data_IF_350433985856
#
_entry.id   IF_350433985856
#
_cell.length_a   1.000
_cell.length_b   1.000
_cell.length_c   1.000
_cell.angle_alpha   90.00
_cell.angle_beta   90.00
_cell.angle_gamma   90.00
#
_symmetry.space_group_name_H-M   'P 1'
#
loop_
_entity.id
_entity.type
_entity.pdbx_description
1 polymer ?
#
# COMPACT_ATOMS: atom_id res chain seq x y z
N UNK A 1 19.88 0.36 0.61
CA UNK A 1 18.64 1.25 0.92
C UNK A 1 17.99 0.56 1.28
N UNK A 2 17.64 1.55 2.83
CA UNK A 2 16.50 1.26 3.98
C UNK A 2 15.23 1.32 3.14
N UNK A 3 14.31 0.83 3.42
CA UNK A 3 13.39 1.04 3.04
C UNK A 3 12.25 1.78 4.02
N UNK A 4 11.55 2.89 3.70
CA UNK A 4 10.57 3.63 4.95
C UNK A 4 9.34 3.70 4.57
N UNK A 5 8.24 3.66 5.00
CA UNK A 5 6.86 4.09 5.23
C UNK A 5 6.47 4.40 5.92
N UNK A 6 6.07 5.74 6.21
CA UNK A 6 5.31 6.69 7.43
C UNK A 6 3.85 6.50 7.16
N UNK A 7 3.23 5.63 8.68
CA UNK A 7 1.74 5.40 8.68
C UNK A 7 1.10 6.47 9.72
N UNK A 8 0.60 7.29 9.54
CA UNK A 8 -0.03 8.58 10.74
C UNK A 8 -1.28 8.45 10.61
N UNK A 9 -1.89 8.70 11.87
CA UNK A 9 -3.33 8.66 12.13
C UNK A 9 -4.72 9.41 11.12
N UNK A 10 -3.73 10.56 10.51
CA UNK A 10 -4.64 10.98 9.93
C UNK A 10 -4.93 10.29 8.65
N UNK A 11 -4.06 9.69 8.34
CA UNK A 11 -4.01 8.32 7.19
C UNK A 11 -5.06 6.62 7.51
N UNK A 12 -5.07 7.27 8.74
CA UNK A 12 -6.15 5.84 8.78
C UNK A 12 -7.81 6.18 8.87
N UNK A 13 -8.46 5.21 8.34
CA UNK A 13 -9.70 5.57 8.04
C UNK A 13 -10.47 4.02 8.57
N UNK A 14 -11.64 4.77 9.76
CA UNK A 14 -12.47 3.25 10.93
C UNK A 14 -13.69 3.40 9.56
N UNK A 15 -13.74 1.92 9.32
CA UNK A 15 -15.14 2.00 8.50
C UNK A 15 -15.19 1.84 6.95
N UNK A 16 -13.77 1.64 6.28
CA UNK A 16 -13.51 1.79 5.10
C UNK A 16 -12.20 0.84 4.71
N UNK A 17 -12.18 0.48 3.46
CA UNK A 17 -11.71 -0.44 2.72
C UNK A 17 -10.99 0.55 1.27
N UNK A 18 -10.21 0.40 0.86
CA UNK A 18 -10.02 0.42 -0.74
C UNK A 18 -9.95 -0.56 -1.38
N UNK A 19 -10.35 -0.23 -2.24
CA UNK A 19 -11.18 -1.37 -3.30
C UNK A 19 -10.22 -1.51 -4.48
N UNK A 20 -10.36 -2.72 -5.18
CA UNK A 20 -9.58 -2.80 -6.67
C UNK A 20 -8.18 -2.52 -6.91
N UNK A 21 -7.39 -2.57 -5.24
CA UNK A 21 -5.67 -2.36 -5.20
C UNK A 21 -5.19 -3.36 -4.80
N UNK A 22 -6.03 -4.72 -4.95
CA UNK A 22 -5.42 -5.93 -3.75
C UNK A 22 -4.05 -6.51 -4.56
N UNK A 23 -3.44 -6.46 -3.64
CA UNK A 23 -1.91 -7.38 -4.00
C UNK A 23 -2.13 -8.69 -3.42
N UNK A 24 -2.64 -8.88 -1.67
CA UNK A 24 -2.71 -9.98 -1.18
C UNK A 24 -3.84 -10.39 -0.10
N UNK A 25 -4.69 -10.76 -0.33
CA UNK A 25 -4.96 -11.28 0.92
C UNK A 25 -4.62 -12.05 2.32
N UNK A 26 -4.67 -12.20 3.25
CA UNK A 26 -3.67 -13.21 4.39
C UNK A 26 -4.51 -13.17 5.54
N UNK A 27 -4.86 -14.15 6.43
CA UNK A 27 -6.11 -14.01 6.97
C UNK A 27 -5.33 -14.92 8.32
N UNK A 28 -5.70 -14.75 9.00
CA UNK A 28 -5.82 -14.96 10.79
C UNK A 28 -4.33 -14.24 11.20
N UNK A 29 -4.26 -12.92 10.63
CA UNK A 29 -3.07 -12.16 11.38
C UNK A 29 -3.38 -10.77 11.97
N UNK A 30 -2.66 -10.43 13.09
CA UNK A 30 -2.95 -9.20 13.70
C UNK A 30 -2.49 -8.24 12.89
N UNK A 31 -3.26 -6.77 13.61
CA UNK A 31 -2.57 -5.52 12.59
C UNK A 31 -1.72 -4.97 12.38
N UNK A 32 -0.82 -5.44 13.72
CA UNK A 32 0.85 -4.87 13.67
C UNK A 32 1.64 -5.45 12.42
N UNK A 33 1.21 -6.83 12.48
CA UNK A 33 1.71 -7.95 11.32
C UNK A 33 1.22 -7.51 10.31
N UNK A 34 -0.15 -6.67 10.04
CA UNK A 34 -0.66 -6.36 8.39
C UNK A 34 0.59 -5.24 8.07
N UNK A 35 0.93 -4.20 9.12
CA UNK A 35 1.89 -3.81 8.89
C UNK A 35 3.47 -3.69 8.40
N UNK A 36 3.51 -4.92 9.11
CA UNK A 36 4.93 -5.42 9.07
C UNK A 36 5.44 -6.18 7.17
N UNK A 37 4.00 -7.11 7.07
CA UNK A 37 3.84 -7.31 5.86
C UNK A 37 3.39 -6.65 4.67
N UNK A 38 3.17 -5.49 4.83
CA UNK A 38 2.79 -4.75 3.68
C UNK A 38 4.50 -3.40 3.59
N UNK A 39 5.19 -4.04 4.61
CA UNK A 39 6.78 -3.20 4.75
C UNK A 39 7.30 -4.57 3.54
N UNK A 40 7.39 -5.41 4.13
CA UNK A 40 7.93 -6.71 3.60
C UNK A 40 7.01 -6.67 2.05
N UNK A 41 6.59 -6.23 1.24
CA UNK A 41 5.68 -6.07 0.02
C UNK A 41 5.93 -5.23 -0.47
N UNK A 42 6.91 -5.12 -1.30
CA UNK A 42 7.78 -3.54 -2.07
C UNK A 42 6.31 -3.11 -2.80
N UNK A 43 5.73 -3.50 -3.17
CA UNK A 43 4.95 -2.61 -3.91
C UNK A 43 3.77 -2.05 -3.13
N UNK A 44 3.52 -2.66 -1.47
CA UNK A 44 2.40 -2.22 -1.00
C UNK A 44 2.63 -0.77 -0.33
N UNK A 45 1.83 0.10 -0.38
CA UNK A 45 1.13 1.60 0.22
C UNK A 45 0.39 1.91 1.10
N UNK A 46 -0.47 0.84 1.24
CA UNK A 46 -2.00 1.09 2.03
C UNK A 46 -2.33 -0.53 2.55
N UNK A 47 -3.38 -0.81 2.74
CA UNK A 47 -3.69 -1.97 4.12
C UNK A 47 -4.98 -2.11 4.14
N UNK A 48 -5.96 -2.76 4.04
CA UNK A 48 -7.33 -3.06 4.75
C UNK A 48 -7.23 -3.83 5.90
N UNK A 49 -7.71 -3.75 6.94
CA UNK A 49 -7.69 -4.55 8.41
C UNK A 49 -9.32 -4.88 8.47
N UNK A 50 -9.33 -6.23 8.04
CA UNK A 50 -10.86 -6.47 8.33
C UNK A 50 -11.32 -7.69 9.44
N UNK A 51 -11.92 -7.23 10.46
CA UNK A 51 -12.85 -7.98 11.39
C UNK A 51 -13.32 -8.64 11.19
N UNK A 52 -13.19 -10.28 11.44
CA UNK A 52 -14.30 -11.07 11.15
C UNK A 52 -15.30 -11.45 12.63
N UNK A 53 -16.34 -11.15 12.78
CA UNK A 53 -16.85 -11.28 14.14
C UNK A 53 -17.67 -12.60 14.87
N UNK A 54 -16.65 -13.12 15.47
CA UNK A 54 -17.41 -14.56 15.86
C UNK A 54 -15.87 -14.56 17.33
N UNK A 55 -16.18 -16.05 17.93
CA UNK A 55 -15.74 -16.20 18.82
C UNK A 55 -14.14 -16.87 17.91
N UNK A 56 -12.95 -16.26 18.34
CA UNK A 56 -11.48 -16.60 17.62
C UNK A 56 -11.55 -15.73 16.58
N UNK A 57 -11.93 -14.49 16.76
CA UNK A 57 -11.59 -13.40 15.72
C UNK A 57 -10.06 -13.43 15.04
N UNK A 58 -10.55 -13.71 13.95
CA UNK A 58 -9.68 -13.78 12.70
C UNK A 58 -9.93 -12.27 11.96
N UNK A 59 -8.14 -11.95 12.06
CA UNK A 59 -8.24 -10.74 10.97
C UNK A 59 -7.78 -10.87 10.02
N UNK A 60 -8.66 -10.25 8.65
CA UNK A 60 -7.80 -10.40 7.38
C UNK A 60 -7.38 -9.06 7.21
N UNK A 61 -6.11 -9.00 6.51
CA UNK A 61 -5.10 -8.21 5.97
C UNK A 61 -5.04 -8.12 4.99
N UNK A 62 -5.63 -7.19 4.17
CA UNK A 62 -5.40 -7.48 2.75
C UNK A 62 -4.48 -5.85 2.16
N UNK A 63 -2.99 -6.47 1.47
CA UNK A 63 -2.22 -5.41 0.94
C UNK A 63 -3.15 -4.64 -0.27
N UNK A 64 -2.51 -3.37 -0.61
CA UNK A 64 -2.66 -2.60 -1.57
C UNK A 64 -1.68 -1.57 -2.38
N UNK A 65 -1.76 -1.97 -3.22
CA UNK A 65 -0.36 -1.02 -4.43
C UNK A 65 -0.85 0.47 -4.45
N UNK A 66 -2.10 1.27 -4.08
CA UNK A 66 -2.15 2.74 -3.70
C UNK A 66 -2.70 2.43 -2.84
N UNK A 67 -2.98 4.18 -2.85
CA UNK A 67 -3.41 4.84 -1.83
C UNK A 67 -5.03 5.69 -1.99
N UNK A 68 -5.46 6.13 -1.09
CA UNK A 68 -6.84 6.71 -1.23
C UNK A 68 -6.61 8.35 -2.09
N UNK A 69 -5.21 8.76 -1.74
CA UNK A 69 -5.26 10.05 -2.49
C UNK A 69 -5.61 10.51 -3.82
N UNK A 70 -4.72 9.14 -5.02
CA UNK A 70 -5.59 9.46 -6.21
C UNK A 70 -6.67 8.39 -6.92
N UNK A 71 -6.85 8.23 -5.89
CA UNK A 71 -7.95 6.93 -6.10
C UNK A 71 -9.23 6.82 -5.12
N UNK A 72 -9.57 8.30 -5.07
CA UNK A 72 -10.63 8.86 -3.35
C UNK A 72 -11.74 7.77 -3.65
N UNK A 73 -11.98 7.79 -5.02
CA UNK A 73 -13.46 6.84 -5.15
C UNK A 73 -13.49 5.04 -5.06
N UNK A 74 -12.26 4.51 -4.90
CA UNK A 74 -11.90 3.02 -4.39
C UNK A 74 -12.03 3.57 -2.80
N UNK A 75 -11.41 4.17 -1.99
CA UNK A 75 -12.12 4.16 -0.63
C UNK A 75 -13.27 4.04 -0.29
N UNK A 76 -13.84 3.17 0.12
CA UNK A 76 -15.25 2.32 -0.04
C UNK A 76 -15.83 2.43 1.59
N UNK A 77 -16.65 2.14 1.90
CA UNK A 77 -17.42 2.07 3.29
C UNK A 77 -17.67 0.76 3.68
N UNK A 78 -17.16 0.42 4.89
CA UNK A 78 -16.80 -1.39 5.08
C UNK A 78 -16.82 -1.08 6.66
N UNK A 79 -17.97 -1.55 7.57
CA UNK A 79 -18.17 -1.27 8.64
C UNK A 79 -16.82 -2.02 9.72
N UNK A 80 -16.50 -3.31 9.01
CA UNK A 80 -15.50 -3.98 10.36
C UNK A 80 -14.27 -4.23 9.41
N UNK A 81 -13.87 -2.70 8.74
CA UNK A 81 -12.36 -2.65 8.18
C UNK A 81 -12.16 -1.11 8.75
N UNK A 82 -10.91 -1.33 8.69
CA UNK A 82 -9.91 0.10 9.19
C UNK A 82 -8.74 -0.05 7.38
N UNK A 83 -9.36 0.97 7.44
CA UNK A 83 -7.96 1.44 6.01
C UNK A 83 -6.93 2.16 6.83
N UNK A 84 -5.66 1.58 6.45
CA UNK A 84 -4.01 2.38 6.67
C UNK A 84 -3.75 2.66 5.58
N UNK A 85 -3.35 4.04 5.24
CA UNK A 85 -2.41 4.38 3.76
C UNK A 85 -1.51 4.95 4.45
N UNK A 86 -0.15 5.07 3.96
CA UNK A 86 1.19 5.98 3.69
C UNK A 86 0.82 7.46 3.51
N UNK A 87 1.64 8.37 4.86
CA UNK A 87 0.97 9.53 4.49
C UNK A 87 1.93 10.42 3.27
N UNK A 88 2.59 10.35 2.71
CA UNK A 88 2.87 10.67 0.96
C UNK A 88 3.80 9.34 0.99
N UNK A 89 2.77 9.44 -0.73
CA UNK A 89 3.42 8.31 -1.74
C UNK A 89 3.56 9.44 -2.62
N UNK A 90 5.21 9.08 -3.51
CA UNK A 90 5.45 9.82 -4.40
C UNK A 90 5.32 8.81 -5.56
N UNK A 91 4.67 7.93 -5.50
CA UNK A 91 4.37 6.72 -6.91
C UNK A 91 2.93 7.57 -7.01
N UNK A 92 2.00 8.42 -6.65
CA UNK A 92 1.11 8.83 -7.42
C UNK A 92 1.40 9.93 -8.07
N UNK A 93 2.38 10.43 -8.70
CA UNK A 93 2.63 11.15 -9.50
C UNK A 93 2.96 10.74 -10.47
N UNK A 94 3.39 9.60 -11.22
CA UNK A 94 3.59 8.78 -12.74
C UNK A 94 4.88 8.43 -12.84
N UNK A 95 5.84 8.79 -11.83
CA UNK A 95 7.64 9.32 -12.13
C UNK A 95 7.99 8.00 -12.83
N UNK A 96 7.39 6.86 -12.95
CA UNK A 96 8.54 6.02 -13.77
C UNK A 96 8.03 5.72 -15.48
N UNK A 97 8.93 5.86 -16.34
CA UNK A 97 8.51 5.71 -17.95
C UNK A 97 8.39 4.26 -18.36
N UNK A 98 7.40 4.43 -19.44
CA UNK A 98 7.49 3.01 -19.94
C UNK A 98 6.45 2.44 -19.73
N UNK A 99 5.68 2.61 -18.53
CA UNK A 99 4.65 1.89 -17.51
C UNK A 99 5.91 0.88 -16.38
N UNK A 100 6.86 1.08 -16.44
CA UNK A 100 7.74 0.55 -15.62
C UNK A 100 6.74 0.81 -13.79
N UNK A 101 7.35 -0.17 -12.68
CA UNK A 101 7.13 -0.39 -11.47
C UNK A 101 7.27 0.55 -10.78
N UNK A 102 6.57 1.85 -10.01
CA UNK A 102 6.96 2.56 -9.19
C UNK A 102 7.15 1.99 -7.62
N UNK A 103 8.42 1.92 -6.71
CA UNK A 103 8.06 1.24 -5.42
C UNK A 103 8.05 2.23 -4.51
N UNK A 104 7.18 2.70 -3.35
CA UNK A 104 7.65 3.41 -2.23
C UNK A 104 8.73 3.51 -1.42
N UNK A 105 9.22 4.37 -0.68
CA UNK A 105 9.81 4.32 0.61
C UNK A 105 11.42 4.22 -0.02
N UNK A 106 12.07 3.80 -1.00
CA UNK A 106 13.14 3.10 -1.30
C UNK A 106 14.47 4.38 -1.31
N UNK A 107 15.52 4.70 -1.42
CA UNK A 107 16.15 6.07 -1.70
C UNK A 107 16.08 7.01 -0.77
N UNK A 108 16.99 8.40 -1.06
CA UNK A 108 16.50 9.47 -0.15
C UNK A 108 15.33 10.29 -0.95
N UNK A 109 15.02 10.00 -2.02
CA UNK A 109 13.85 10.37 -2.37
C UNK A 109 12.70 10.18 -2.49
N UNK A 110 12.29 8.82 -1.71
CA UNK A 110 11.36 8.18 -1.12
C UNK A 110 10.79 6.71 -2.37
N UNK A 111 11.67 6.97 -3.44
CA UNK A 111 11.17 5.72 -4.00
C UNK A 111 11.94 4.95 -5.09
N UNK A 112 11.51 4.14 -5.83
CA UNK A 112 12.65 3.47 -6.74
C UNK A 112 11.69 3.01 -8.27
N UNK A 113 11.96 3.25 -9.15
CA UNK A 113 11.81 2.72 -10.57
C UNK A 113 12.24 0.89 -10.88
N UNK A 114 11.13 0.23 -10.94
CA UNK A 114 11.93 -1.21 -11.44
C UNK A 114 11.46 -0.84 -13.04
N UNK A 115 12.82 -0.85 -13.49
CA UNK A 115 12.84 -0.74 -15.40
C UNK A 115 12.61 -2.32 -15.86
N UNK A 116 11.85 -2.18 -16.99
CA UNK A 116 11.45 -3.43 -17.68
C UNK A 116 12.48 -3.86 -18.49
N UNK A 117 12.33 -5.00 -19.28
CA UNK A 117 14.12 -5.22 -19.77
C UNK A 117 14.22 -4.09 -21.32
N UNK A 118 15.82 -3.85 -21.20
CA UNK A 118 16.02 -2.88 -22.38
C UNK A 118 15.91 -1.47 -21.60
N UNK A 119 15.13 -1.33 -20.75
CA UNK A 119 15.49 0.53 -20.34
C UNK A 119 16.42 0.09 -19.25
N UNK A 120 16.02 1.47 -18.33
CA UNK A 120 17.47 2.14 -17.53
C UNK A 120 17.26 3.33 -16.96
N UNK A 121 18.16 3.65 -16.18
CA UNK A 121 17.97 5.27 -15.75
C UNK A 121 17.19 5.40 -14.74
N UNK A 122 17.36 6.90 -13.83
CA UNK A 122 16.94 6.93 -12.68
C UNK A 122 14.44 6.79 -13.04
N UNK A 123 14.46 6.62 -13.80
CA UNK A 123 12.97 6.93 -14.11
C UNK A 123 12.64 5.97 -15.28
N UNK A 124 13.75 5.34 -15.94
CA UNK A 124 13.43 4.06 -16.53
C UNK A 124 13.51 4.68 -17.79
N UNK A 125 14.65 5.99 -18.30
CA UNK A 125 13.69 7.13 -19.68
C UNK A 125 14.70 6.45 -20.75
N UNK A 126 15.60 5.75 -20.19
CA UNK A 126 16.89 5.77 -21.64
C UNK A 126 16.71 3.80 -21.94
#
# INVERSE_FOLDING_TARGET
>A
PCRHLEFIPDNIFQGYSLKNHLIRTIENINEDFCGALCFMEYNCVSFNVKVTGGPGTSTICELNNSTHHVNRGDLQTLENSIYHGITENPCDKSLCQHSSTCQAGFTDKGYRCLCGSGFCGEHCET
#
